data_IF_075221756962
#
_entry.id   IF_075221756962
#
_cell.length_a   1.000
_cell.length_b   1.000
_cell.length_c   1.000
_cell.angle_alpha   90.00
_cell.angle_beta   90.00
_cell.angle_gamma   90.00
#
_symmetry.space_group_name_H-M   'P 1'
#
loop_
_entity.id
_entity.type
_entity.pdbx_description
1 polymer ?
#
# COMPACT_ATOMS: atom_id res chain seq x y z
N UNK A 1 16.29 7.41 24.18
CA UNK A 1 15.05 6.87 23.91
C UNK A 1 14.49 7.03 22.48
N UNK A 2 13.99 8.22 22.17
CA UNK A 2 13.01 8.59 21.05
C UNK A 2 14.04 8.18 19.39
N UNK A 3 15.54 8.00 19.24
CA UNK A 3 16.10 8.19 18.48
C UNK A 3 16.00 6.40 18.25
N UNK A 4 15.84 5.52 19.12
CA UNK A 4 15.91 4.15 18.97
C UNK A 4 14.27 3.63 18.62
N UNK A 5 13.38 4.44 18.24
CA UNK A 5 12.04 4.48 18.27
C UNK A 5 12.23 4.89 16.49
N UNK A 6 12.73 5.72 16.35
CA UNK A 6 13.28 6.15 14.71
C UNK A 6 13.61 4.96 14.26
N UNK A 7 14.91 4.68 14.46
CA UNK A 7 15.45 3.69 13.43
C UNK A 7 14.60 2.41 13.66
N UNK A 8 13.77 2.01 14.72
CA UNK A 8 13.13 0.90 14.59
C UNK A 8 11.93 0.78 13.57
N UNK A 9 11.56 2.04 13.55
CA UNK A 9 10.62 2.65 12.05
C UNK A 9 11.03 2.07 11.09
N UNK A 10 12.16 2.57 11.01
CA UNK A 10 12.74 2.51 9.88
C UNK A 10 12.76 0.81 8.77
N UNK A 11 13.51 0.23 10.09
CA UNK A 11 13.63 -1.21 10.07
C UNK A 11 12.32 -2.20 9.52
N UNK A 12 11.03 -1.13 10.30
CA UNK A 12 10.02 -2.32 10.21
C UNK A 12 9.24 -2.29 8.60
N UNK A 13 9.72 -0.86 7.98
CA UNK A 13 9.28 -0.98 6.56
C UNK A 13 9.72 -2.00 5.63
N UNK A 14 8.81 -2.90 5.99
CA UNK A 14 8.26 -3.82 5.42
C UNK A 14 7.48 -4.23 3.92
N UNK A 15 7.47 -5.07 3.48
CA UNK A 15 6.51 -5.02 2.30
C UNK A 15 4.74 -4.99 2.66
N UNK A 16 4.80 -5.62 4.08
CA UNK A 16 3.32 -5.50 4.72
C UNK A 16 2.96 -4.16 4.94
N UNK A 17 4.08 -3.83 5.24
CA UNK A 17 3.17 -1.94 5.76
C UNK A 17 3.30 -1.44 5.01
N UNK A 18 4.30 -1.15 3.75
CA UNK A 18 4.19 -0.62 2.05
C UNK A 18 2.89 -1.20 1.60
N UNK A 19 2.39 -2.33 1.81
CA UNK A 19 0.86 -2.79 1.28
C UNK A 19 -0.20 -1.84 2.03
N UNK A 20 -0.42 -1.75 3.36
CA UNK A 20 -1.00 -1.18 4.07
C UNK A 20 -1.59 0.42 3.31
N UNK A 21 -0.27 0.50 3.48
CA UNK A 21 -0.12 2.32 2.72
C UNK A 21 -0.61 2.47 1.63
N UNK A 22 -0.19 1.40 0.85
CA UNK A 22 -1.02 1.31 -0.78
C UNK A 22 -2.59 0.79 -0.71
N UNK A 23 -2.55 0.09 0.12
CA UNK A 23 -3.94 -0.30 0.25
C UNK A 23 -4.90 1.15 0.61
N UNK A 24 -4.60 1.89 1.88
CA UNK A 24 -5.18 3.00 1.93
C UNK A 24 -4.99 4.19 0.61
N UNK A 25 -3.91 4.36 0.01
CA UNK A 25 -4.21 5.29 -0.95
C UNK A 25 -5.16 4.85 -2.20
N UNK A 26 -5.07 3.23 -2.01
CA UNK A 26 -6.29 3.18 -3.14
C UNK A 26 -7.74 3.47 -2.96
N UNK A 27 -7.82 3.44 -1.56
CA UNK A 27 -9.55 3.29 -0.70
C UNK A 27 -9.70 4.69 -1.12
N UNK A 28 -8.56 5.64 -0.77
CA UNK A 28 -8.71 6.99 -0.87
C UNK A 28 -9.60 7.90 -2.29
N UNK A 29 -9.04 6.69 -3.33
CA UNK A 29 -9.51 6.72 -4.89
C UNK A 29 -10.39 6.26 -5.28
N UNK A 30 -10.98 5.79 -4.38
CA UNK A 30 -12.62 5.14 -4.07
C UNK A 30 -12.58 3.76 -4.83
N UNK A 31 -11.14 3.49 -4.64
CA UNK A 31 -10.87 1.72 -5.25
C UNK A 31 -11.19 0.86 -4.43
N UNK A 32 -12.15 -0.31 -4.05
CA UNK A 32 -11.95 -1.17 -3.13
C UNK A 32 -11.82 -2.54 -3.69
N UNK A 33 -11.87 -2.79 -4.41
CA UNK A 33 -11.25 -3.92 -5.30
C UNK A 33 -11.32 -3.98 -6.54
N UNK A 34 -10.38 -5.22 -7.10
CA UNK A 34 -10.36 -5.01 -8.51
C UNK A 34 -10.28 -6.57 -8.65
N UNK A 35 -10.62 -6.76 -10.07
CA UNK A 35 -11.49 -8.04 -10.65
C UNK A 35 -11.81 -9.10 -9.50
N UNK A 36 -12.94 -8.59 -8.60
CA UNK A 36 -13.55 -9.40 -7.68
C UNK A 36 -13.01 -9.72 -6.75
N UNK A 37 -11.33 -8.86 -6.53
CA UNK A 37 -11.10 -9.51 -4.64
C UNK A 37 -10.78 -7.60 -4.35
N UNK A 38 -10.63 -8.07 -2.78
CA UNK A 38 -10.68 -6.88 -2.13
C UNK A 38 -9.85 -6.06 -2.28
N UNK A 39 -9.24 -5.39 -2.11
CA UNK A 39 -7.75 -4.19 -2.03
C UNK A 39 -7.10 -5.02 -1.09
N UNK A 40 -7.64 -5.14 -0.02
CA UNK A 40 -7.06 -6.27 1.30
C UNK A 40 -6.41 -7.53 0.97
N UNK A 41 -6.84 -8.10 0.17
CA UNK A 41 -6.47 -9.39 -0.40
C UNK A 41 -5.30 -9.23 -1.29
N UNK A 42 -5.38 -8.11 -2.10
CA UNK A 42 -4.28 -7.84 -3.26
C UNK A 42 -3.08 -8.13 -2.84
N UNK A 43 -1.75 -8.91 -3.38
CA UNK A 43 -0.53 -8.79 -2.75
C UNK A 43 0.04 -7.54 -3.18
N UNK A 44 1.43 -7.20 -2.61
CA UNK A 44 2.34 -6.42 -2.83
C UNK A 44 2.67 -5.68 -4.13
N UNK A 45 2.79 -6.92 -5.57
CA UNK A 45 2.84 -6.29 -6.77
C UNK A 45 1.49 -5.72 -7.09
N UNK A 46 0.09 -6.39 -7.20
CA UNK A 46 -1.00 -6.00 -7.74
C UNK A 46 -1.25 -4.54 -7.15
N UNK A 47 -0.89 -4.50 -5.47
CA UNK A 47 -1.39 -3.40 -5.15
C UNK A 47 -0.51 -1.94 -5.95
N UNK A 48 0.93 -2.24 -6.11
CA UNK A 48 1.53 -1.34 -6.99
C UNK A 48 1.57 -1.22 -8.06
N UNK A 49 1.12 -1.99 -9.11
CA UNK A 49 0.89 -2.04 -10.36
C UNK A 49 -0.48 -1.03 -10.42
N UNK A 50 -1.60 -0.99 -9.61
CA UNK A 50 -2.87 -1.24 -9.37
C UNK A 50 -2.74 0.63 -9.43
N UNK A 51 -1.88 1.28 -8.48
CA UNK A 51 -1.43 2.72 -7.84
C UNK A 51 -0.50 3.42 -9.42
N UNK A 52 -0.07 2.98 -9.70
CA UNK A 52 0.89 3.38 -10.73
C UNK A 52 0.07 3.36 -12.30
N UNK A 53 -0.51 2.20 -12.78
CA UNK A 53 -1.91 2.49 -13.29
C UNK A 53 -2.89 3.81 -13.09
N UNK A 54 -2.94 3.70 -11.98
CA UNK A 54 -3.80 5.04 -11.73
C UNK A 54 -3.82 6.22 -12.02
N UNK A 55 -2.14 6.62 -11.33
CA UNK A 55 -1.80 7.54 -11.21
C UNK A 55 -1.75 8.02 -12.94
N UNK A 56 -1.24 7.31 -13.95
CA UNK A 56 -0.65 7.30 -15.49
C UNK A 56 -2.03 7.61 -16.22
N UNK A 57 -3.08 7.43 -15.50
CA UNK A 57 -4.88 6.90 -16.15
C UNK A 57 -4.98 8.75 -15.84
N UNK A 58 -4.21 9.74 -15.21
CA UNK A 58 -4.78 11.17 -15.17
C UNK A 58 -4.75 12.00 -16.58
#
# INVERSE_FOLDING_TARGET
MIALGILYEKVQLTKELKRQMMIRQLLDMGIREHQGQSVYDLDYYTLRWLLATRKLER
#
